data_IF_152349069526
#
_entry.id   IF_152349069526
#
_cell.length_a   1.000
_cell.length_b   1.000
_cell.length_c   1.000
_cell.angle_alpha   90.00
_cell.angle_beta   90.00
_cell.angle_gamma   90.00
#
_symmetry.space_group_name_H-M   'P 1'
#
loop_
_entity.id
_entity.type
_entity.pdbx_description
1 polymer ?
#
# COMPACT_ATOMS: atom_id res chain seq x y z
N UNK A 1 4.82 -12.75 10.50
CA UNK A 1 4.64 -11.39 9.44
C UNK A 1 3.20 -10.83 11.23
N UNK A 2 3.31 -9.50 10.79
CA UNK A 2 2.74 -8.75 11.69
C UNK A 2 1.37 -8.07 10.50
N UNK A 3 0.36 -7.71 11.35
CA UNK A 3 -1.09 -7.34 11.05
C UNK A 3 -0.87 -6.19 11.19
N UNK A 4 -1.43 -5.10 10.29
CA UNK A 4 -1.82 -3.54 10.22
C UNK A 4 -3.15 -3.38 8.81
N UNK A 5 -3.99 -2.65 9.28
CA UNK A 5 -5.19 -2.11 8.69
C UNK A 5 -4.56 -1.02 7.66
N UNK A 6 -5.34 -1.15 6.53
CA UNK A 6 -5.60 0.04 5.72
C UNK A 6 -6.46 1.05 6.30
N UNK A 7 -6.40 2.16 5.98
CA UNK A 7 -7.65 3.36 6.04
C UNK A 7 -8.76 2.75 4.95
N UNK A 8 -7.98 2.70 3.78
CA UNK A 8 -8.75 2.06 2.63
C UNK A 8 -10.23 0.64 2.90
N UNK A 9 -9.70 0.02 4.08
CA UNK A 9 -10.57 -1.07 4.67
C UNK A 9 -12.07 -0.22 4.75
N UNK A 10 -11.89 0.90 5.39
CA UNK A 10 -12.82 1.86 6.53
C UNK A 10 -13.32 3.21 5.54
N UNK A 11 -13.19 2.93 4.09
CA UNK A 11 -13.50 3.92 3.04
C UNK A 11 -14.85 4.66 3.50
N UNK A 12 -16.14 3.37 3.51
CA UNK A 12 -17.57 3.88 3.65
C UNK A 12 -17.90 4.55 5.24
N UNK A 13 -17.09 4.34 6.36
CA UNK A 13 -17.01 4.95 7.67
C UNK A 13 -16.45 6.30 7.96
N UNK A 14 -15.40 6.52 6.42
CA UNK A 14 -14.39 7.71 6.72
C UNK A 14 -15.25 8.54 6.20
N UNK A 15 -16.22 8.51 5.08
CA UNK A 15 -16.60 9.10 3.95
C UNK A 15 -17.72 9.15 4.60
N UNK A 16 -18.44 8.64 5.70
CA UNK A 16 -19.43 8.89 6.56
C UNK A 16 -19.20 9.62 7.72
N UNK A 17 -17.99 10.64 7.87
CA UNK A 17 -17.65 11.33 8.93
C UNK A 17 -17.14 10.79 10.11
N UNK A 18 -17.18 9.43 10.05
CA UNK A 18 -15.71 9.18 11.21
C UNK A 18 -14.09 9.81 10.97
N UNK A 19 -13.81 10.59 11.95
CA UNK A 19 -12.30 11.33 12.26
C UNK A 19 -11.07 10.17 11.44
N UNK A 20 -10.13 10.08 11.29
CA UNK A 20 -9.03 9.49 10.91
C UNK A 20 -8.52 8.97 12.37
N UNK A 21 -8.53 10.06 13.57
CA UNK A 21 -7.98 10.30 14.70
C UNK A 21 -8.88 9.27 15.61
N UNK A 22 -10.62 9.12 15.57
CA UNK A 22 -11.27 8.03 15.91
C UNK A 22 -11.05 6.52 15.65
N UNK A 23 -10.70 6.79 14.01
CA UNK A 23 -10.35 5.64 13.54
C UNK A 23 -9.11 4.52 14.14
N UNK A 24 -7.99 5.82 13.97
CA UNK A 24 -6.55 5.02 14.59
C UNK A 24 -6.90 4.42 16.05
N UNK A 25 -7.69 5.06 17.23
CA UNK A 25 -8.52 4.90 18.28
C UNK A 25 -8.97 3.18 18.34
N UNK A 26 -9.92 3.36 17.39
CA UNK A 26 -10.70 1.92 16.81
C UNK A 26 -9.80 1.02 16.33
N UNK A 27 -8.75 0.90 15.60
CA UNK A 27 -7.58 0.11 15.24
C UNK A 27 -6.58 -0.60 16.38
N UNK A 28 -6.66 0.16 17.26
CA UNK A 28 -5.84 -0.14 18.29
C UNK A 28 -6.74 -1.02 19.45
N UNK A 29 -8.05 -0.17 19.92
CA UNK A 29 -8.74 -0.53 20.86
C UNK A 29 -10.03 -1.81 20.65
N UNK A 30 -10.54 -1.66 19.82
CA UNK A 30 -11.18 -2.65 18.99
C UNK A 30 -10.89 -3.89 17.96
N UNK A 31 -9.87 -3.41 16.99
CA UNK A 31 -9.49 -4.82 16.19
C UNK A 31 -7.74 -4.67 17.03
N UNK A 32 -7.49 -4.27 18.03
CA UNK A 32 -6.24 -4.91 18.73
C UNK A 32 -4.80 -5.01 18.18
N UNK A 33 -4.90 -4.31 16.65
CA UNK A 33 -3.79 -4.01 15.55
C UNK A 33 -2.63 -2.84 16.41
N UNK A 34 -1.53 -3.37 16.26
CA UNK A 34 -0.07 -2.28 16.24
C UNK A 34 0.31 -1.62 15.12
N UNK A 35 -0.55 -1.71 13.81
CA UNK A 35 0.03 -0.98 12.80
C UNK A 35 -1.06 -0.88 11.90
N UNK A 36 -0.66 0.48 11.55
CA UNK A 36 -1.86 0.99 10.22
C UNK A 36 -1.45 1.41 9.45
N UNK A 37 -2.07 1.93 7.81
CA UNK A 37 -1.66 2.49 6.69
C UNK A 37 -2.82 3.27 6.31
N UNK A 38 -2.21 4.61 6.09
CA UNK A 38 -2.93 5.97 6.21
C UNK A 38 -2.75 6.04 4.67
N UNK A 39 -4.30 6.46 3.79
CA UNK A 39 -4.14 6.83 2.33
C UNK A 39 -4.30 8.69 2.27
N UNK A 40 -3.85 8.89 1.77
CA UNK A 40 -3.48 10.55 1.61
C UNK A 40 -4.79 10.84 2.00
N UNK A 41 -5.77 10.65 1.31
CA UNK A 41 -6.79 11.24 0.96
C UNK A 41 -7.86 11.57 2.20
N UNK A 42 -7.83 10.12 3.38
CA UNK A 42 -7.74 10.50 4.55
C UNK A 42 -7.34 10.90 5.29
N UNK A 43 -5.87 11.40 5.18
CA UNK A 43 -4.91 12.30 5.49
C UNK A 43 -5.62 13.96 5.65
N UNK A 44 -5.69 14.24 4.47
CA UNK A 44 -6.52 15.05 4.03
C UNK A 44 -5.71 16.53 3.55
N UNK A 45 -5.80 17.56 4.32
CA UNK A 45 -4.69 18.56 3.88
C UNK A 45 -3.68 18.80 5.25
N UNK A 46 -2.78 18.60 4.40
CA UNK A 46 -1.34 17.82 5.99
C UNK A 46 -1.22 18.74 6.80
N UNK A 47 -1.47 19.66 7.20
CA UNK A 47 -1.09 20.96 8.08
C UNK A 47 -0.34 20.49 9.60
N UNK A 48 0.57 21.35 9.74
CA UNK A 48 1.29 20.84 10.89
C UNK A 48 0.57 20.26 11.85
N UNK A 49 -0.83 21.37 12.42
CA UNK A 49 -1.54 20.56 13.69
C UNK A 49 -2.22 19.25 13.30
N UNK A 50 -2.67 19.16 12.00
CA UNK A 50 -3.06 18.02 11.91
C UNK A 50 -1.91 16.43 11.50
N UNK A 51 -0.57 17.28 11.40
CA UNK A 51 0.00 15.68 11.34
C UNK A 51 0.45 15.85 12.84
N UNK A 52 0.76 16.50 13.57
CA UNK A 52 1.03 16.67 15.26
C UNK A 52 0.29 15.77 15.57
N UNK A 53 -1.42 15.98 15.08
CA UNK A 53 -2.88 15.60 15.42
C UNK A 53 -2.73 13.77 15.75
N UNK A 54 -2.14 13.26 14.19
CA UNK A 54 -2.32 11.99 14.04
C UNK A 54 -1.55 10.98 14.94
N UNK A 55 0.11 11.71 15.03
CA UNK A 55 1.12 11.79 15.25
C UNK A 55 0.96 11.24 16.69
N UNK A 56 0.72 12.00 17.56
CA UNK A 56 0.23 12.02 18.62
C UNK A 56 -0.76 10.89 19.19
N UNK A 57 -1.46 11.05 18.24
CA UNK A 57 -2.63 9.79 18.40
C UNK A 57 -2.12 8.36 18.53
N UNK A 58 -1.21 8.27 17.27
CA UNK A 58 -0.55 6.93 17.19
C UNK A 58 0.43 6.46 17.77
N UNK A 59 1.23 7.42 18.45
CA UNK A 59 2.33 7.78 20.11
C UNK A 59 0.85 6.97 21.11
N UNK A 60 0.05 7.18 21.18
CA UNK A 60 -1.09 7.16 22.64
C UNK A 60 -1.56 6.05 22.46
N UNK A 61 -1.68 5.19 21.33
CA UNK A 61 -1.98 4.19 21.52
C UNK A 61 -1.24 2.97 20.84
N UNK A 62 0.13 3.43 20.46
CA UNK A 62 1.01 2.44 20.53
C UNK A 62 1.28 2.46 18.98
N UNK A 63 0.80 2.31 18.06
CA UNK A 63 0.16 2.37 16.67
C UNK A 63 1.48 2.78 15.98
N UNK A 64 2.23 1.87 15.08
CA UNK A 64 2.65 2.18 13.68
C UNK A 64 2.03 2.24 12.76
N UNK A 65 2.49 3.44 11.67
CA UNK A 65 2.42 4.37 10.81
C UNK A 65 3.60 3.47 9.76
N UNK A 66 2.26 2.23 9.25
CA UNK A 66 3.30 1.28 8.39
C UNK A 66 3.99 1.94 6.84
N UNK A 67 2.67 2.38 6.38
CA UNK A 67 2.80 2.95 5.21
C UNK A 67 2.12 4.59 4.70
N UNK A 68 2.33 4.95 4.28
CA UNK A 68 1.45 6.33 3.48
C UNK A 68 0.89 5.89 1.96
N UNK A 69 -0.33 5.56 2.36
CA UNK A 69 -0.96 4.89 0.74
C UNK A 69 -1.10 6.36 0.00
N UNK A 70 -0.08 6.63 -1.04
CA UNK A 70 0.01 7.83 -1.84
C UNK A 70 -0.35 7.34 -3.39
N UNK A 71 -0.93 8.52 -3.87
CA UNK A 71 -1.55 8.07 -5.54
C UNK A 71 -1.21 9.22 -6.30
N UNK A 72 -0.36 9.08 -6.65
CA UNK A 72 0.56 9.00 -8.00
C UNK A 72 0.48 8.22 -9.34
N UNK A 73 0.74 9.19 -10.68
CA UNK A 73 0.40 8.80 -11.90
C UNK A 73 1.85 9.01 -12.71
N UNK A 74 2.88 8.41 -13.23
CA UNK A 74 3.80 8.60 -14.12
C UNK A 74 3.73 8.24 -15.61
N UNK A 75 1.97 7.15 -15.64
CA UNK A 75 1.89 7.02 -17.14
C UNK A 75 1.43 8.09 -17.92
N UNK A 76 1.26 9.83 -17.69
CA UNK A 76 0.50 10.51 -17.71
C UNK A 76 1.67 11.02 -19.21
N UNK A 77 0.91 11.51 -20.75
CA UNK A 77 1.77 11.70 -21.56
C UNK A 77 2.53 13.48 -21.24
N UNK A 78 1.83 14.11 -20.76
CA UNK A 78 2.04 15.37 -20.75
C UNK A 78 3.40 15.22 -20.05
N UNK A 79 4.25 16.04 -20.05
CA UNK A 79 5.96 16.38 -19.21
C UNK A 79 5.14 16.75 -18.13
N UNK A 80 4.93 18.29 -17.95
CA UNK A 80 4.60 19.39 -17.33
C UNK A 80 4.13 18.25 -16.29
N UNK A 81 2.62 17.69 -16.40
CA UNK A 81 1.76 16.96 -15.86
C UNK A 81 2.93 15.83 -14.48
N UNK A 82 3.62 15.26 -16.03
CA UNK A 82 4.78 14.15 -14.89
C UNK A 82 5.20 15.11 -14.01
N UNK A 83 5.81 15.98 -13.94
CA UNK A 83 7.18 16.61 -13.19
C UNK A 83 5.71 17.07 -12.04
N UNK A 84 4.90 17.23 -12.21
CA UNK A 84 4.08 17.74 -11.27
C UNK A 84 3.89 16.32 -10.32
N UNK A 85 3.53 15.21 -10.48
CA UNK A 85 3.77 14.14 -9.78
C UNK A 85 4.45 13.58 -9.26
N UNK A 86 5.51 13.85 -10.20
CA UNK A 86 6.88 13.79 -9.60
C UNK A 86 7.26 14.71 -7.92
N UNK A 87 6.58 16.08 -8.05
CA UNK A 87 6.72 17.23 -6.97
C UNK A 87 6.02 16.58 -6.21
N UNK A 88 4.72 15.90 -6.34
CA UNK A 88 3.74 15.96 -5.44
C UNK A 88 4.30 14.34 -4.61
N UNK A 89 5.37 13.72 -5.06
CA UNK A 89 5.68 12.67 -4.58
C UNK A 89 6.78 12.93 -3.28
N UNK A 90 7.32 13.87 -4.61
CA UNK A 90 8.54 14.26 -3.07
C UNK A 90 8.20 15.41 -1.78
N UNK A 91 6.73 16.13 -2.00
CA UNK A 91 6.15 16.68 -1.28
C UNK A 91 5.48 15.08 -0.08
N UNK A 92 4.87 14.72 -0.18
CA UNK A 92 4.32 13.25 0.15
C UNK A 92 6.00 12.56 0.89
N UNK A 93 7.04 12.63 0.51
CA UNK A 93 8.54 12.18 0.93
C UNK A 93 8.18 12.79 2.50
N UNK A 94 8.18 14.03 2.16
CA UNK A 94 8.23 14.95 3.75
C UNK A 94 7.33 14.89 4.55
N UNK A 95 6.06 14.49 3.69
CA UNK A 95 5.09 14.27 4.96
C UNK A 95 4.77 13.05 5.71
N UNK A 96 5.49 11.55 4.81
CA UNK A 96 6.14 10.35 5.52
C UNK A 96 6.61 10.34 6.84
N UNK A 97 8.04 11.56 6.26
CA UNK A 97 8.75 11.63 7.27
C UNK A 97 8.06 12.34 8.40
N UNK A 98 7.31 13.30 8.23
CA UNK A 98 7.04 13.74 9.98
C UNK A 98 6.06 13.25 10.49
N UNK A 99 5.49 12.36 9.88
CA UNK A 99 4.35 11.17 10.24
C UNK A 99 5.24 10.01 11.05
N UNK A 100 6.65 9.86 10.49
CA UNK A 100 7.59 8.54 11.11
C UNK A 100 6.65 7.26 10.14
N UNK A 101 6.59 7.52 9.21
CA UNK A 101 5.63 6.11 8.66
C UNK A 101 7.29 5.64 8.12
N UNK A 102 6.89 4.16 7.72
CA UNK A 102 8.08 3.28 8.00
C UNK A 102 8.16 3.31 5.59
N UNK A 103 7.25 3.16 4.88
CA UNK A 103 7.18 3.50 3.97
C UNK A 103 6.63 4.31 3.46
N UNK A 104 6.49 4.85 2.25
CA UNK A 104 5.55 5.66 1.15
C UNK A 104 5.05 4.58 0.16
N UNK A 105 3.82 4.52 -0.04
CA UNK A 105 3.60 4.36 -1.34
C UNK A 105 3.68 4.70 -2.74
N UNK A 106 4.43 4.29 -4.04
CA UNK A 106 3.69 4.80 -5.05
C UNK A 106 3.79 4.15 -6.27
N UNK A 107 3.10 4.79 -6.85
CA UNK A 107 2.45 3.92 -8.30
C UNK A 107 3.56 4.02 -9.59
N UNK A 108 3.25 3.05 -10.45
CA UNK A 108 4.56 3.35 -11.93
C UNK A 108 3.72 4.25 -13.13
N UNK A 109 2.02 3.62 -12.14
CA UNK A 109 0.97 4.74 -12.91
C UNK A 109 0.74 3.72 -14.19
N UNK A 110 -0.63 4.49 -14.69
CA UNK A 110 -1.37 4.16 -15.98
C UNK A 110 -0.91 4.82 -17.87
N UNK A 111 -0.54 4.04 -18.40
CA UNK A 111 -0.08 4.28 -19.38
C UNK A 111 -1.19 5.06 -20.63
N UNK A 112 -0.96 7.01 -20.47
CA UNK A 112 -1.63 7.46 -21.20
C UNK A 112 -1.72 7.21 -22.63
N UNK A 113 -2.23 6.26 -23.50
CA UNK A 113 -2.06 6.41 -25.12
C UNK A 113 -1.29 4.91 -24.98
N UNK A 114 -0.26 4.55 -26.16
CA UNK A 114 0.45 3.29 -26.12
C UNK A 114 1.69 3.18 -24.66
N UNK A 115 1.24 1.73 -23.92
CA UNK A 115 2.20 1.41 -22.78
C UNK A 115 3.81 1.51 -23.42
N UNK A 116 4.31 1.42 -24.77
CA UNK A 116 5.87 1.29 -25.05
C UNK A 116 6.43 2.71 -25.37
N UNK A 117 5.67 3.39 -25.23
CA UNK A 117 5.58 4.86 -25.44
C UNK A 117 5.86 5.59 -24.29
N UNK A 118 4.89 5.47 -23.41
CA UNK A 118 4.96 5.80 -21.83
C UNK A 118 6.21 5.10 -21.14
N UNK A 119 6.98 4.06 -21.77
CA UNK A 119 7.41 3.52 -20.43
C UNK A 119 8.49 3.81 -20.41
N UNK A 120 9.71 4.66 -20.80
CA UNK A 120 10.84 5.59 -21.04
C UNK A 120 10.26 7.02 -19.73
N UNK A 121 9.30 7.28 -19.82
CA UNK A 121 8.92 8.34 -19.54
C UNK A 121 8.54 7.80 -17.24
N UNK A 122 7.98 6.93 -17.57
CA UNK A 122 7.57 6.46 -15.97
C UNK A 122 8.95 5.63 -15.82
N UNK A 123 9.70 5.52 -16.53
CA UNK A 123 10.95 4.85 -15.58
C UNK A 123 11.96 5.49 -15.23
N UNK A 124 12.00 6.98 -15.82
CA UNK A 124 12.62 8.10 -15.94
C UNK A 124 12.03 9.07 -14.41
N UNK A 125 10.72 8.77 -14.28
CA UNK A 125 10.57 9.57 -13.24
C UNK A 125 10.13 8.69 -12.06
N UNK A 126 10.17 6.98 -12.25
CA UNK A 126 10.42 6.63 -10.90
C UNK A 126 12.24 7.13 -10.63
N UNK A 127 13.07 6.83 -11.41
CA UNK A 127 14.62 7.06 -11.01
C UNK A 127 14.59 8.34 -10.14
N UNK A 128 13.94 9.63 -10.59
CA UNK A 128 14.22 10.91 -10.23
C UNK A 128 13.79 10.78 -8.62
N UNK A 129 12.38 10.27 -8.57
CA UNK A 129 11.82 10.32 -7.13
C UNK A 129 12.48 8.88 -6.23
N UNK A 130 12.99 7.78 -6.93
CA UNK A 130 14.06 6.87 -5.68
C UNK A 130 15.40 7.80 -5.92
N UNK A 131 16.10 8.33 -6.69
CA UNK A 131 16.99 8.73 -6.25
C UNK A 131 16.73 10.57 -4.94
N UNK A 132 15.83 11.04 -4.89
CA UNK A 132 15.46 11.80 -4.05
C UNK A 132 14.75 10.94 -2.39
N UNK A 133 14.07 10.09 -2.77
CA UNK A 133 14.19 8.86 -1.48
C UNK A 133 15.34 8.65 -0.45
N UNK A 134 16.25 8.11 -2.01
CA UNK A 134 17.58 7.38 -1.20
C UNK A 134 18.26 8.81 -0.46
N UNK A 135 18.66 9.60 -0.95
CA UNK A 135 19.05 11.06 -0.58
C UNK A 135 18.60 11.09 1.00
N UNK A 136 17.13 11.34 1.28
CA UNK A 136 16.20 11.60 2.58
C UNK A 136 16.01 10.54 3.03
N UNK A 137 16.60 9.01 3.05
CA UNK A 137 16.28 7.82 3.80
C UNK A 137 15.06 7.69 3.83
N UNK A 138 14.30 7.55 2.98
CA UNK A 138 12.84 7.26 2.85
C UNK A 138 12.56 5.92 2.03
N UNK A 139 11.78 4.99 1.89
CA UNK A 139 11.34 3.79 1.47
C UNK A 139 10.58 3.68 0.71
N UNK A 140 10.26 4.06 -0.33
CA UNK A 140 9.17 3.89 -1.24
C UNK A 140 9.08 2.55 -1.69
N UNK A 141 7.12 1.95 -2.00
CA UNK A 141 7.47 0.96 -1.87
C UNK A 141 6.22 1.07 -3.11
N UNK A 142 6.35 0.57 -4.64
CA UNK A 142 5.46 0.26 -5.44
C UNK A 142 4.71 -0.66 -5.72
N UNK A 143 3.51 -0.32 -5.89
CA UNK A 143 2.15 -1.58 -5.52
C UNK A 143 2.12 -2.17 -7.12
N UNK A 144 1.76 -3.46 -7.04
CA UNK A 144 1.12 -3.79 -8.22
C UNK A 144 -0.21 -3.79 -8.01
N UNK A 145 -0.95 -3.61 -9.39
CA UNK A 145 -1.84 -3.09 -9.66
C UNK A 145 -2.63 -3.70 -11.46
N UNK A 146 -3.82 -4.31 -11.02
CA UNK A 146 -4.71 -4.69 -12.44
C UNK A 146 -5.65 -4.05 -13.27
N UNK A 147 -5.34 -2.54 -12.87
CA UNK A 147 -6.71 -1.78 -13.75
C UNK A 147 -5.59 -1.25 -14.40
N UNK A 148 -5.06 -1.87 -15.45
CA UNK A 148 -4.79 -1.12 -16.71
C UNK A 148 -3.05 -0.27 -16.69
N UNK A 149 -2.52 -0.39 -15.40
CA UNK A 149 -1.54 -0.02 -15.04
C UNK A 149 -0.29 -0.58 -15.34
N UNK A 150 1.08 -0.09 -15.06
CA UNK A 150 2.52 -0.56 -15.67
C UNK A 150 2.67 -1.45 -14.64
N UNK A 151 2.48 -1.89 -13.65
CA UNK A 151 2.46 -3.24 -12.89
C UNK A 151 1.62 -4.25 -12.80
N UNK A 152 1.22 -5.21 -13.65
CA UNK A 152 0.29 -6.12 -13.71
C UNK A 152 0.47 -7.59 -13.20
N UNK A 153 2.02 -8.27 -13.44
CA UNK A 153 2.64 -8.86 -13.82
C UNK A 153 3.70 -8.96 -12.77
N UNK A 154 4.69 -10.23 -12.15
CA UNK A 154 6.00 -10.54 -12.02
C UNK A 154 6.96 -10.13 -13.27
N UNK A 155 6.41 -10.32 -14.26
CA UNK A 155 7.38 -9.84 -14.98
C UNK A 155 7.51 -8.30 -15.44
N UNK A 156 6.07 -7.37 -15.10
CA UNK A 156 6.53 -5.87 -15.30
C UNK A 156 7.34 -5.23 -13.84
N UNK A 157 7.27 -5.97 -13.04
CA UNK A 157 7.70 -5.86 -11.88
C UNK A 157 9.08 -5.95 -11.83
N UNK A 158 9.40 -7.43 -12.42
CA UNK A 158 11.10 -7.39 -12.99
C UNK A 158 11.60 -6.35 -13.51
N UNK A 159 11.40 -6.22 -14.79
CA UNK A 159 11.43 -5.43 -15.88
C UNK A 159 11.77 -3.67 -14.99
N UNK A 160 10.82 -3.04 -14.22
CA UNK A 160 11.19 -2.31 -13.45
C UNK A 160 12.06 -2.10 -12.53
N UNK A 161 12.11 -3.29 -11.75
CA UNK A 161 13.09 -3.32 -10.86
C UNK A 161 14.59 -3.21 -11.54
N UNK A 162 14.65 -3.78 -12.68
CA UNK A 162 16.00 -3.98 -13.54
C UNK A 162 16.20 -2.66 -14.07
N UNK A 163 14.91 -1.94 -14.46
CA UNK A 163 15.23 -0.44 -15.30
C UNK A 163 16.03 0.65 -14.03
N UNK A 164 15.03 0.65 -13.14
CA UNK A 164 15.17 1.65 -12.01
C UNK A 164 16.49 1.19 -10.92
N UNK A 165 16.78 0.00 -10.73
CA UNK A 165 17.66 -0.01 -9.77
C UNK A 165 18.20 0.56 -8.61
N UNK A 166 17.04 0.94 -8.00
CA UNK A 166 17.35 1.92 -6.57
C UNK A 166 17.24 1.38 -5.26
N UNK A 167 17.79 1.16 -4.66
CA UNK A 167 17.97 0.47 -2.97
C UNK A 167 16.57 1.39 -2.26
N UNK A 168 16.07 2.48 -2.91
CA UNK A 168 15.05 3.37 -1.61
C UNK A 168 13.96 2.19 -2.51
N UNK A 169 13.88 1.57 -3.67
CA UNK A 169 12.53 0.91 -4.24
C UNK A 169 12.26 -0.65 -3.73
N UNK A 170 11.14 -0.73 -2.92
CA UNK A 170 10.60 -1.97 -2.80
C UNK A 170 9.36 -2.21 -3.16
N UNK A 171 8.68 -3.83 -3.44
CA UNK A 171 7.45 -4.24 -3.38
C UNK A 171 6.48 -4.21 -2.64
N UNK A 172 5.17 -3.06 -2.60
CA UNK A 172 4.36 -3.30 -1.99
C UNK A 172 3.84 -4.32 -2.58
N UNK A 173 3.65 -5.70 -2.49
CA UNK A 173 2.48 -6.55 -3.07
C UNK A 173 1.10 -6.30 -2.64
N UNK A 174 0.67 -6.38 -3.11
CA UNK A 174 -1.21 -6.51 -3.08
C UNK A 174 -1.66 -7.82 -3.68
N UNK A 175 -2.42 -8.73 -2.88
CA UNK A 175 -2.38 -10.09 -3.36
C UNK A 175 -3.66 -10.36 -4.20
N UNK A 176 -4.16 -9.51 -4.34
CA UNK A 176 -5.74 -9.28 -5.38
C UNK A 176 -5.12 -8.78 -6.91
N UNK A 177 -4.33 -8.10 -6.66
CA UNK A 177 -3.80 -6.99 -8.51
C UNK A 177 -3.09 -7.90 -9.26
N UNK A 178 -2.74 -8.90 -9.12
CA UNK A 178 -1.44 -9.53 -10.08
C UNK A 178 -2.49 -10.27 -11.36
N UNK A 179 -2.85 -10.52 -12.57
CA UNK A 179 -3.28 -10.72 -13.29
C UNK A 179 -3.34 -12.37 -13.75
N UNK A 180 -1.88 -12.62 -13.24
CA UNK A 180 -1.67 -14.02 -13.25
C UNK A 180 -1.57 -14.82 -12.30
N UNK A 181 -2.53 -14.16 -11.12
CA UNK A 181 -2.70 -14.53 -9.54
C UNK A 181 -1.29 -15.10 -9.17
N UNK A 182 -1.47 -16.37 -8.11
CA UNK A 182 -0.49 -16.87 -7.38
C UNK A 182 1.26 -16.97 -8.04
N UNK A 183 1.10 -17.45 -8.93
CA UNK A 183 2.31 -17.28 -9.64
C UNK A 183 3.30 -15.80 -9.84
N UNK A 184 2.76 -14.71 -10.15
CA UNK A 184 3.21 -13.58 -10.19
C UNK A 184 3.58 -13.38 -8.45
N UNK A 185 2.82 -13.51 -7.42
CA UNK A 185 2.91 -13.35 -5.92
C UNK A 185 4.27 -14.11 -5.69
N UNK A 186 4.28 -15.83 -5.51
CA UNK A 186 5.61 -16.21 -5.55
C UNK A 186 6.64 -15.73 -6.13
N UNK A 187 6.75 -15.67 -7.57
CA UNK A 187 7.40 -14.30 -7.93
C UNK A 187 8.24 -13.28 -7.47
N UNK A 188 7.10 -12.79 -7.41
CA UNK A 188 7.73 -10.94 -6.57
C UNK A 188 7.70 -11.11 -4.83
N UNK A 189 7.26 -12.00 -4.25
CA UNK A 189 7.57 -11.81 -2.72
C UNK A 189 8.67 -11.42 -2.27
N UNK A 190 9.96 -12.38 -2.97
CA UNK A 190 11.22 -11.59 -2.21
C UNK A 190 11.12 -10.66 -2.13
N UNK A 191 10.83 -9.35 -3.45
CA UNK A 191 11.11 -8.02 -3.66
C UNK A 191 9.90 -7.70 -2.33
N UNK A 192 9.38 -8.09 -1.71
CA UNK A 192 7.96 -7.36 -0.92
C UNK A 192 8.58 -6.79 0.24
N UNK A 193 8.64 -5.43 0.42
CA UNK A 193 8.91 -4.39 1.59
C UNK A 193 7.95 -4.66 2.42
N UNK A 194 6.35 -4.82 1.75
CA UNK A 194 4.98 -4.50 2.10
C UNK A 194 4.11 -5.35 1.79
N UNK A 195 3.03 -5.62 2.45
CA UNK A 195 1.48 -6.94 1.44
C UNK A 195 0.22 -6.43 2.03
N UNK A 196 -0.07 -6.35 0.97
CA UNK A 196 -1.96 -5.75 1.09
C UNK A 196 -2.01 -7.20 1.07
N UNK A 197 -3.48 -7.29 1.98
CA UNK A 197 -4.21 -8.78 1.94
C UNK A 197 -5.52 -8.40 1.68
N UNK A 198 -5.67 -8.20 0.25
CA UNK A 198 -6.77 -8.04 -0.61
C UNK A 198 -7.84 -8.82 -0.29
N UNK A 199 -9.14 -7.86 -0.20
CA UNK A 199 -10.39 -8.54 0.52
C UNK A 199 -10.93 -7.91 -0.42
N UNK A 200 -12.53 -8.22 -1.27
CA UNK A 200 -12.93 -7.99 -2.47
C UNK A 200 -15.07 -8.00 -1.98
N UNK A 201 -14.57 -9.34 -1.61
CA UNK A 201 -15.79 -9.95 -0.38
C UNK A 201 -15.09 -10.35 1.12
N UNK A 202 -15.50 -10.71 1.81
CA UNK A 202 -15.48 -11.39 3.39
C UNK A 202 -16.64 -12.87 3.53
N UNK A 203 -16.67 -14.14 3.33
CA UNK A 203 -17.17 -14.74 3.75
C UNK A 203 -17.37 -14.89 5.26
N UNK A 204 -18.71 -15.25 5.26
CA UNK A 204 -18.63 -16.06 7.05
C UNK A 204 -17.67 -16.27 7.85
N UNK A 205 -16.89 -17.13 7.48
CA UNK A 205 -15.35 -17.79 7.73
C UNK A 205 -14.09 -16.64 7.83
N UNK A 206 -14.19 -15.37 7.23
CA UNK A 206 -13.16 -14.60 7.02
C UNK A 206 -13.02 -14.71 5.87
N UNK A 207 -12.81 -15.89 5.00
CA UNK A 207 -11.94 -16.20 3.77
C UNK A 207 -12.70 -14.81 2.69
N UNK A 208 -11.62 -14.28 1.44
CA UNK A 208 -12.50 -14.00 0.49
C UNK A 208 -12.34 -15.23 -0.50
N UNK A 209 -13.69 -15.62 -1.04
CA UNK A 209 -13.69 -16.64 -1.87
C UNK A 209 -13.17 -16.51 -3.51
N UNK A 210 -12.79 -14.85 -4.07
CA UNK A 210 -11.83 -15.10 -5.03
C UNK A 210 -9.93 -14.91 -4.87
N UNK A 211 -9.63 -14.70 -3.69
CA UNK A 211 -8.57 -14.51 -2.81
C UNK A 211 -8.06 -15.48 -2.47
N UNK A 212 -7.28 -16.51 -2.42
CA UNK A 212 -6.71 -17.55 -1.51
C UNK A 212 -5.71 -17.37 -0.49
N UNK A 213 -5.87 -16.77 0.47
CA UNK A 213 -4.76 -16.28 1.12
C UNK A 213 -4.05 -17.51 2.12
N UNK A 214 -4.98 -18.82 1.96
CA UNK A 214 -4.37 -19.97 2.56
C UNK A 214 -3.51 -20.25 1.74
N UNK A 215 -3.11 -20.06 0.17
CA UNK A 215 -2.17 -20.72 -0.86
C UNK A 215 -1.23 -19.58 -0.78
N UNK A 216 -1.64 -18.16 -0.41
CA UNK A 216 -0.54 -17.10 -0.86
C UNK A 216 0.48 -16.90 0.48
N UNK A 217 -0.49 -17.12 1.85
CA UNK A 217 0.38 -16.98 3.12
C UNK A 217 1.86 -17.90 3.10
N UNK A 218 1.70 -18.79 2.47
CA UNK A 218 2.83 -20.16 2.66
C UNK A 218 4.19 -19.31 1.47
N UNK A 219 3.72 -18.97 0.16
CA UNK A 219 4.47 -18.45 -0.65
C UNK A 219 5.15 -17.24 -0.40
N UNK A 220 4.45 -16.39 0.48
CA UNK A 220 5.45 -15.09 1.48
C UNK A 220 6.41 -15.75 2.71
N UNK A 221 5.86 -16.98 3.33
CA UNK A 221 6.93 -17.26 4.14
C UNK A 221 8.12 -18.00 3.74
N UNK A 222 7.90 -18.51 2.51
CA UNK A 222 8.85 -19.55 1.95
C UNK A 222 9.96 -18.55 1.01
N UNK A 223 9.26 -16.88 0.63
CA UNK A 223 10.33 -16.44 0.32
C UNK A 223 11.05 -15.27 1.62
N UNK A 224 10.59 -15.71 2.74
CA UNK A 224 11.26 -15.11 4.28
C UNK A 224 10.80 -13.74 4.27
N UNK A 225 9.35 -13.14 4.46
CA UNK A 225 8.81 -12.41 4.30
C UNK A 225 8.46 -12.19 5.70
N UNK A 226 8.74 -11.33 6.58
CA UNK A 226 8.07 -11.37 7.94
C UNK A 226 7.61 -9.80 8.33
N UNK A 227 7.42 -8.87 7.07
CA UNK A 227 6.93 -7.59 7.24
C UNK A 227 5.60 -7.45 7.68
N UNK A 228 5.18 -6.01 7.99
CA UNK A 228 3.44 -5.96 7.83
C UNK A 228 2.49 -6.41 6.67
N UNK A 229 1.66 -6.84 6.98
CA UNK A 229 0.64 -7.33 5.85
C UNK A 229 -0.78 -6.45 6.62
N UNK A 230 -0.96 -5.53 5.70
CA UNK A 230 -2.22 -4.65 6.00
C UNK A 230 -3.42 -5.03 5.19
N UNK A 231 -4.54 -4.91 5.85
CA UNK A 231 -5.76 -5.83 5.26
C UNK A 231 -6.13 -4.68 4.40
N UNK A 232 -6.66 -4.73 3.10
CA UNK A 232 -6.65 -3.75 2.75
C UNK A 232 -8.34 -4.19 1.91
N UNK A 233 -9.74 -3.71 2.46
CA UNK A 233 -11.04 -4.26 2.20
C UNK A 233 -11.51 -3.13 1.13
N UNK A 234 -12.23 -3.87 -0.02
CA UNK A 234 -12.49 -2.85 -1.03
C UNK A 234 -13.83 -3.99 -1.43
N UNK A 235 -14.78 -4.00 -0.91
CA UNK A 235 -16.45 -5.19 -1.29
C UNK A 235 -17.48 -3.82 -0.14
N UNK A 236 -18.39 -5.00 -1.03
CA UNK A 236 -19.56 -4.14 -0.92
C UNK A 236 -20.26 -4.20 0.60
N UNK A 237 -19.98 -5.31 1.48
CA UNK A 237 -20.51 -5.09 2.80
C UNK A 237 -19.72 -3.86 3.55
N UNK A 238 -20.65 -3.82 4.40
CA UNK A 238 -20.21 -2.54 5.72
C UNK A 238 -18.92 -3.20 6.12
N UNK A 239 -18.24 -1.58 6.15
CA UNK A 239 -16.38 -2.20 6.51
C UNK A 239 -16.54 -2.91 8.37
N UNK A 240 -17.16 -2.48 9.12
CA UNK A 240 -17.52 -2.37 10.44
C UNK A 240 -17.75 -4.10 10.82
N UNK A 241 -18.63 -4.83 9.75
CA UNK A 241 -18.96 -6.58 9.84
C UNK A 241 -17.76 -7.25 9.06
N UNK A 242 -17.05 -7.08 7.86
CA UNK A 242 -16.55 -7.53 6.81
C UNK A 242 -15.15 -7.30 7.27
N UNK A 243 -14.71 -6.36 7.92
CA UNK A 243 -12.91 -6.14 8.19
C UNK A 243 -12.33 -6.76 9.87
N UNK A 244 -13.59 -7.14 10.97
CA UNK A 244 -13.05 -7.51 11.92
C UNK A 244 -13.29 -9.13 10.98
N UNK A 245 -13.78 -9.93 10.62
CA UNK A 245 -14.45 -11.26 10.07
C UNK A 245 -12.57 -11.80 9.05
N UNK A 246 -12.20 -10.71 8.24
CA UNK A 246 -10.91 -11.38 7.31
C UNK A 246 -10.10 -10.96 8.35
N UNK A 247 -9.92 -10.20 9.29
CA UNK A 247 -8.54 -9.79 10.48
C UNK A 247 -9.19 -11.32 11.45
N UNK A 248 -9.81 -11.83 11.87
CA UNK A 248 -9.83 -12.68 12.59
C UNK A 248 -9.32 -14.42 11.81
N UNK A 249 -9.84 -14.41 10.59
CA UNK A 249 -8.51 -15.21 9.36
C UNK A 249 -7.56 -15.06 9.27
N UNK A 250 -7.16 -13.94 9.47
CA UNK A 250 -5.70 -14.00 9.00
C UNK A 250 -4.40 -13.75 9.79
N UNK A 251 -5.59 -13.41 11.03
CA UNK A 251 -4.43 -14.14 12.32
C UNK A 251 -4.40 -15.39 12.39
N UNK A 252 -4.98 -16.13 12.18
CA UNK A 252 -5.11 -17.86 12.10
C UNK A 252 -4.33 -18.15 11.37
N UNK A 253 -4.41 -17.14 9.77
CA UNK A 253 -3.34 -17.80 8.52
C UNK A 253 -2.05 -17.80 8.51
N UNK A 254 -1.65 -16.39 9.32
CA UNK A 254 -0.28 -16.15 9.67
C UNK A 254 0.18 -16.94 10.68
N UNK A 255 -0.80 -17.06 11.90
CA UNK A 255 -0.30 -18.15 12.82
C UNK A 255 0.17 -16.55 14.06
N UNK A 256 -0.45 -15.35 13.95
CA UNK A 256 -0.48 -14.59 15.22
C UNK A 256 -1.08 -14.13 16.19
#
# INVERSE_FOLDING_TARGET
MRLACSSQSYEDALAGGLSLTRWLRFVAEELGLAGVELEDKHIGVPTEERMADLRSTCERYGLTIVNIAFMNDFGVAEETRRRDEEARTLQWMGISQRLGARFLRTFAGWPEGDRGARWPDMISALRSVCGAAERRGIRLVMENHNHGGFVQTSADVTAIFDAVRSPALGLLLDTGNFLDGPGSIARSAPLAWHVHAKFTRVAADGRDPGIDHDAIVPLLRAAGYTGWVSVEYEGAEPSATAVPRALAYLRQAIGS
#
